data_IF_630784516689
#
_entry.id   IF_630784516689
#
_cell.length_a   1.000
_cell.length_b   1.000
_cell.length_c   1.000
_cell.angle_alpha   90.00
_cell.angle_beta   90.00
_cell.angle_gamma   90.00
#
_symmetry.space_group_name_H-M   'P 1'
#
loop_
_entity.id
_entity.type
_entity.pdbx_description
1 polymer ?
#
# COMPACT_ATOMS: atom_id res chain seq x y z
N UNK A 1 6.22 -79.64 -13.41
CA UNK A 1 4.49 -79.76 -13.26
C UNK A 1 5.37 -79.22 -12.23
N UNK A 2 5.45 -78.29 -10.93
CA UNK A 2 3.92 -77.19 -11.56
C UNK A 2 4.31 -75.71 -10.55
N UNK A 3 4.01 -74.71 -11.40
CA UNK A 3 3.45 -73.49 -10.93
C UNK A 3 3.96 -72.47 -9.97
N UNK A 4 4.31 -71.55 -10.60
CA UNK A 4 3.23 -70.05 -11.06
C UNK A 4 3.19 -69.32 -9.35
N UNK A 5 3.33 -68.22 -8.99
CA UNK A 5 2.89 -67.06 -9.67
C UNK A 5 3.51 -65.83 -9.43
N UNK A 6 3.61 -64.81 -10.29
CA UNK A 6 4.01 -63.54 -10.79
C UNK A 6 4.23 -62.47 -9.72
N UNK A 7 4.44 -61.54 -9.56
CA UNK A 7 4.31 -60.16 -9.09
C UNK A 7 5.26 -58.97 -10.00
N UNK A 8 4.75 -57.92 -10.86
CA UNK A 8 4.72 -57.73 -11.83
C UNK A 8 5.93 -56.27 -11.37
N UNK A 9 7.09 -56.57 -12.03
CA UNK A 9 8.40 -55.22 -11.96
C UNK A 9 8.26 -53.88 -13.27
N UNK A 10 7.56 -53.71 -13.60
CA UNK A 10 7.72 -52.18 -14.64
C UNK A 10 7.78 -51.14 -14.38
N UNK A 11 8.31 -50.00 -14.57
CA UNK A 11 9.00 -48.98 -15.50
C UNK A 11 9.83 -48.16 -14.95
N UNK A 12 11.00 -48.20 -14.87
CA UNK A 12 11.79 -46.90 -14.47
C UNK A 12 11.60 -45.85 -16.19
N UNK A 13 11.32 -44.91 -15.78
CA UNK A 13 11.92 -43.69 -15.94
C UNK A 13 11.69 -42.10 -15.33
N UNK A 14 13.04 -41.72 -15.24
CA UNK A 14 12.71 -40.22 -14.66
C UNK A 14 12.51 -39.16 -15.70
N UNK A 15 11.18 -38.30 -14.89
CA UNK A 15 11.07 -37.00 -15.35
C UNK A 15 10.94 -36.04 -14.54
N UNK A 16 11.37 -35.27 -13.95
CA UNK A 16 11.39 -34.26 -13.08
C UNK A 16 10.47 -33.48 -13.61
N UNK A 17 9.00 -33.18 -13.36
CA UNK A 17 8.48 -32.56 -13.70
C UNK A 17 8.05 -31.47 -12.25
N UNK A 18 9.24 -30.14 -12.68
CA UNK A 18 8.74 -29.41 -11.32
C UNK A 18 7.66 -28.68 -11.76
N UNK A 19 6.49 -29.23 -10.95
CA UNK A 19 5.39 -28.34 -10.72
C UNK A 19 5.89 -27.49 -9.97
N UNK A 20 6.31 -26.40 -10.84
CA UNK A 20 6.43 -25.08 -9.97
C UNK A 20 5.02 -24.14 -8.95
N UNK A 21 4.63 -25.13 -7.86
CA UNK A 21 4.20 -24.69 -6.91
C UNK A 21 4.41 -23.14 -6.76
N UNK A 22 3.91 -21.99 -7.45
CA UNK A 22 4.13 -20.51 -7.22
C UNK A 22 4.45 -20.73 -5.58
N UNK A 23 4.88 -20.55 -4.55
CA UNK A 23 4.66 -20.53 -3.45
C UNK A 23 4.64 -18.71 -3.49
N UNK A 24 2.88 -18.79 -2.96
CA UNK A 24 1.77 -17.90 -2.84
C UNK A 24 2.69 -16.92 -1.86
N UNK A 25 3.56 -15.78 -2.38
CA UNK A 25 4.59 -14.80 -1.50
C UNK A 25 2.90 -14.22 -1.01
N UNK A 26 2.75 -14.14 0.42
CA UNK A 26 1.92 -13.85 1.31
C UNK A 26 1.73 -12.28 0.82
N UNK A 27 0.76 -11.97 0.10
CA UNK A 27 0.66 -10.70 -0.89
C UNK A 27 0.20 -9.89 1.04
N UNK A 28 0.81 -9.16 0.89
CA UNK A 28 0.69 -8.02 2.75
C UNK A 28 -0.89 -7.36 1.36
N UNK A 29 -1.88 -7.81 2.42
CA UNK A 29 -3.32 -7.11 1.39
C UNK A 29 -3.18 -5.37 1.74
N UNK A 30 -2.22 -5.06 0.56
CA UNK A 30 -3.37 -3.61 -0.11
C UNK A 30 -4.87 -4.09 0.07
N UNK A 31 -5.27 -3.32 1.18
CA UNK A 31 -6.69 -3.42 1.23
C UNK A 31 -7.29 -3.26 0.12
N UNK A 32 -7.38 -3.67 -0.81
CA UNK A 32 -8.00 -3.65 -2.28
C UNK A 32 -8.56 -5.22 -2.41
N UNK A 33 -8.53 -6.50 -1.36
CA UNK A 33 -8.90 -7.47 -1.49
C UNK A 33 -10.27 -7.16 -0.60
N UNK A 34 -10.47 -6.22 -0.15
CA UNK A 34 -12.49 -6.07 0.30
C UNK A 34 -12.74 -5.33 -0.36
N UNK A 35 -14.28 -6.02 -1.40
CA UNK A 35 -14.63 -4.87 -2.03
C UNK A 35 -14.46 -3.53 -1.48
N UNK A 36 -14.65 -2.45 -2.63
CA UNK A 36 -14.85 -1.32 -1.74
C UNK A 36 -16.29 -1.07 -2.04
N UNK A 37 -17.16 -0.07 -0.65
CA UNK A 37 -17.65 -0.24 -0.95
C UNK A 37 -18.95 0.83 -1.21
N UNK A 38 -19.43 0.92 -2.43
CA UNK A 38 -20.01 1.60 -3.04
C UNK A 38 -21.11 2.57 -2.68
N UNK A 39 -20.91 3.57 -2.82
CA UNK A 39 -21.99 4.90 -2.23
C UNK A 39 -23.07 5.13 -3.19
N UNK A 40 -24.16 5.70 -2.78
CA UNK A 40 -25.13 5.98 -3.71
C UNK A 40 -24.51 7.56 -4.35
N UNK A 41 -23.31 7.98 -4.40
CA UNK A 41 -23.36 9.47 -4.64
C UNK A 41 -22.89 9.11 -6.08
N UNK A 42 -23.00 10.08 -6.80
CA UNK A 42 -21.59 10.39 -8.05
C UNK A 42 -21.28 11.81 -8.32
N UNK A 43 -19.96 11.42 -8.44
CA UNK A 43 -19.18 12.64 -8.80
C UNK A 43 -18.92 13.03 -10.12
N UNK A 44 -19.17 14.49 -10.57
CA UNK A 44 -19.21 14.79 -11.87
C UNK A 44 -18.32 15.87 -12.22
N UNK A 45 -17.54 15.69 -13.09
CA UNK A 45 -16.86 17.06 -13.52
C UNK A 45 -17.73 17.57 -14.60
N UNK A 46 -17.61 18.58 -14.77
CA UNK A 46 -18.12 19.37 -16.07
C UNK A 46 -17.27 19.86 -16.98
N UNK A 47 -17.56 19.61 -18.18
CA UNK A 47 -16.82 20.40 -19.60
C UNK A 47 -16.68 22.08 -19.34
N UNK A 48 -17.78 22.18 -18.83
CA UNK A 48 -18.40 23.91 -18.59
C UNK A 48 -19.53 24.31 -17.36
N UNK A 49 -19.86 25.22 -17.76
CA UNK A 49 -21.00 26.07 -16.67
C UNK A 49 -21.84 25.49 -16.68
N UNK A 50 -22.38 24.36 -16.65
CA UNK A 50 -23.64 23.10 -16.55
C UNK A 50 -23.94 23.91 -14.46
N UNK A 51 -25.84 24.04 -14.92
CA UNK A 51 -26.15 24.33 -13.96
C UNK A 51 -26.30 23.05 -13.26
N UNK A 52 -25.78 22.62 -11.81
CA UNK A 52 -26.33 21.71 -11.33
C UNK A 52 -27.32 20.64 -10.47
N UNK A 53 -28.13 21.60 -10.19
CA UNK A 53 -29.58 21.29 -10.16
C UNK A 53 -30.36 21.25 -11.18
N UNK A 54 -30.29 21.61 -11.87
CA UNK A 54 -30.80 21.26 -13.37
C UNK A 54 -30.62 19.62 -14.35
N UNK A 55 -28.93 19.85 -13.72
CA UNK A 55 -28.76 18.46 -14.59
C UNK A 55 -28.87 17.21 -13.66
N UNK A 56 -28.46 17.54 -12.00
CA UNK A 56 -29.55 16.62 -11.54
C UNK A 56 -30.69 16.05 -11.84
N UNK A 57 -31.75 16.98 -11.75
CA UNK A 57 -33.53 16.67 -11.89
C UNK A 57 -32.95 15.62 -13.55
N UNK A 58 -32.65 16.41 -14.11
CA UNK A 58 -32.77 15.66 -15.90
C UNK A 58 -32.18 13.78 -15.80
N UNK A 59 -30.84 14.14 -14.42
CA UNK A 59 -30.46 12.61 -15.02
C UNK A 59 -30.71 11.89 -13.56
N UNK A 60 -32.11 12.33 -12.75
CA UNK A 60 -32.10 11.43 -11.83
C UNK A 60 -32.07 11.51 -10.07
N UNK A 61 -30.70 12.60 -10.28
CA UNK A 61 -30.19 12.37 -9.05
C UNK A 61 -30.63 13.97 -8.20
N UNK A 62 -30.35 13.96 -7.42
CA UNK A 62 -30.03 15.16 -6.20
C UNK A 62 -28.41 15.75 -6.28
N UNK A 63 -28.89 16.92 -6.52
CA UNK A 63 -27.38 18.20 -6.16
C UNK A 63 -27.34 18.17 -4.83
N UNK A 64 -25.89 18.10 -4.64
CA UNK A 64 -25.77 17.79 -2.91
C UNK A 64 -24.48 19.21 -3.02
N UNK A 65 -23.52 19.37 -3.21
CA UNK A 65 -22.30 20.65 -3.53
C UNK A 65 -21.06 19.88 -4.19
N UNK A 66 -20.79 21.46 -4.52
CA UNK A 66 -19.31 21.32 -5.09
C UNK A 66 -18.19 20.81 -4.27
N UNK A 67 -16.94 20.48 -4.74
CA UNK A 67 -15.69 20.27 -4.14
C UNK A 67 -15.62 21.61 -3.74
N UNK A 68 -14.78 21.70 -2.35
CA UNK A 68 -14.13 22.92 -1.96
C UNK A 68 -13.04 23.16 -2.92
N UNK A 69 -12.17 22.44 -3.34
CA UNK A 69 -11.22 22.68 -4.37
C UNK A 69 -11.50 23.11 -5.78
N UNK A 70 -12.82 22.63 -6.12
CA UNK A 70 -12.98 23.25 -7.54
C UNK A 70 -14.41 23.40 -7.55
N UNK A 71 -14.31 24.11 -8.68
CA UNK A 71 -16.43 24.55 -8.93
C UNK A 71 -17.01 23.85 -9.83
N UNK A 72 -16.12 23.34 -10.97
CA UNK A 72 -16.72 22.43 -11.74
C UNK A 72 -16.76 21.02 -11.65
N UNK A 73 -16.73 20.62 -10.58
CA UNK A 73 -16.84 19.32 -10.37
C UNK A 73 -18.15 19.28 -8.84
N UNK A 74 -18.83 17.72 -9.00
CA UNK A 74 -20.22 18.33 -7.95
C UNK A 74 -20.55 17.00 -7.69
N UNK A 75 -20.72 16.70 -6.69
CA UNK A 75 -21.31 15.66 -5.79
C UNK A 75 -22.71 15.30 -5.83
N UNK A 76 -23.63 15.01 -6.68
CA UNK A 76 -24.67 14.31 -6.55
C UNK A 76 -25.18 13.07 -6.03
N UNK A 77 -26.39 13.25 -4.92
CA UNK A 77 -26.92 11.80 -4.71
C UNK A 77 -28.05 11.16 -5.75
N UNK A 78 -27.67 9.54 -6.11
CA UNK A 78 -28.97 9.12 -6.62
C UNK A 78 -29.55 8.27 -5.73
N UNK A 79 -30.74 7.35 -5.99
CA UNK A 79 -32.06 6.61 -5.35
C UNK A 79 -31.24 5.94 -4.77
N UNK A 80 -30.24 5.29 -5.18
CA UNK A 80 -29.36 3.63 -4.50
C UNK A 80 -28.23 3.80 -5.21
N UNK A 81 -27.31 2.44 -4.60
CA UNK A 81 -26.06 2.03 -5.42
C UNK A 81 -26.36 1.85 -6.36
N UNK A 82 -27.44 1.09 -6.70
CA UNK A 82 -27.40 0.57 -8.11
C UNK A 82 -27.84 1.67 -9.47
N UNK A 83 -28.43 3.03 -8.56
CA UNK A 83 -28.93 3.67 -9.89
C UNK A 83 -27.73 5.06 -9.62
N UNK A 84 -26.69 5.25 -9.05
CA UNK A 84 -25.76 5.45 -8.87
C UNK A 84 -24.60 4.47 -10.22
N UNK A 85 -25.02 3.61 -9.54
CA UNK A 85 -23.96 2.46 -10.64
C UNK A 85 -24.12 3.08 -12.17
N UNK A 86 -25.70 2.85 -12.48
CA UNK A 86 -26.00 2.77 -14.42
C UNK A 86 -25.91 4.49 -14.33
N UNK A 87 -26.30 5.35 -13.82
CA UNK A 87 -26.23 6.92 -13.99
C UNK A 87 -24.63 6.99 -14.26
N UNK A 88 -23.28 6.60 -13.36
CA UNK A 88 -22.13 6.55 -13.92
C UNK A 88 -21.79 5.89 -15.68
N UNK A 89 -22.74 5.08 -15.82
CA UNK A 89 -22.72 4.26 -17.49
C UNK A 89 -23.08 5.19 -18.07
N UNK A 90 -24.24 5.85 -18.09
CA UNK A 90 -24.90 6.60 -18.58
C UNK A 90 -24.34 8.30 -19.04
N UNK A 91 -24.03 8.30 -18.05
CA UNK A 91 -22.97 9.88 -17.93
C UNK A 91 -21.22 9.76 -18.62
N UNK A 92 -21.23 8.82 -19.01
CA UNK A 92 -19.58 8.67 -19.73
C UNK A 92 -19.78 9.47 -20.85
N UNK A 93 -20.90 8.89 -21.71
CA UNK A 93 -21.14 9.87 -23.20
C UNK A 93 -21.92 10.68 -23.37
N UNK A 94 -21.86 11.73 -21.99
CA UNK A 94 -22.80 12.80 -22.52
C UNK A 94 -21.13 13.79 -22.55
N UNK A 95 -21.83 14.93 -23.31
CA UNK A 95 -20.98 15.83 -24.47
C UNK A 95 -20.87 16.91 -22.88
N UNK A 96 -21.69 16.99 -22.21
CA UNK A 96 -21.20 18.19 -20.80
C UNK A 96 -20.42 17.57 -19.52
N UNK A 97 -19.90 16.31 -19.71
CA UNK A 97 -19.26 15.62 -18.48
C UNK A 97 -17.83 15.46 -19.25
N UNK A 98 -16.71 15.84 -18.51
CA UNK A 98 -15.83 15.89 -18.54
C UNK A 98 -15.30 14.24 -18.08
N UNK A 99 -15.79 14.08 -16.37
CA UNK A 99 -15.62 13.00 -16.07
C UNK A 99 -16.52 12.67 -15.13
N UNK A 100 -16.91 11.15 -14.66
CA UNK A 100 -18.04 10.49 -14.07
C UNK A 100 -17.60 9.22 -12.85
N UNK A 101 -17.35 9.26 -11.91
CA UNK A 101 -17.24 8.37 -10.62
C UNK A 101 -18.52 8.29 -9.80
N UNK A 102 -19.03 6.80 -9.23
CA UNK A 102 -19.32 6.33 -8.00
C UNK A 102 -18.44 6.46 -7.36
N UNK A 103 -18.78 7.87 -6.36
CA UNK A 103 -18.34 7.26 -4.87
C UNK A 103 -18.35 5.71 -3.92
N UNK A 104 -17.37 6.03 -3.40
CA UNK A 104 -17.20 4.65 -2.52
C UNK A 104 -15.89 4.83 -1.01
N UNK A 105 -16.41 3.64 -0.56
CA UNK A 105 -15.69 3.90 0.92
C UNK A 105 -14.65 2.87 0.56
N UNK A 106 -13.23 3.25 0.15
CA UNK A 106 -11.74 2.54 0.32
C UNK A 106 -11.68 2.51 2.05
N UNK A 107 -11.69 1.37 2.11
CA UNK A 107 -10.90 1.17 3.50
C UNK A 107 -9.23 1.17 3.18
N UNK A 108 -8.96 2.48 3.85
CA UNK A 108 -7.66 2.99 3.66
C UNK A 108 -6.72 2.36 5.04
N UNK A 109 -6.07 1.71 5.07
CA UNK A 109 -4.95 1.34 5.48
C UNK A 109 -3.96 2.27 5.50
N UNK A 110 -3.45 3.16 5.91
CA UNK A 110 -2.42 3.61 5.81
C UNK A 110 -1.35 3.14 6.87
N UNK A 111 -1.05 1.90 6.42
CA UNK A 111 0.38 1.68 7.35
C UNK A 111 1.81 1.91 6.73
N UNK A 112 2.27 3.10 7.46
CA UNK A 112 3.67 3.49 7.07
C UNK A 112 4.30 1.80 6.99
N UNK A 113 5.24 1.11 6.02
CA UNK A 113 6.07 0.46 5.62
C UNK A 113 7.27 0.83 5.20
N UNK A 114 8.43 0.52 6.16
CA UNK A 114 9.83 0.87 5.46
C UNK A 114 9.92 0.11 3.97
N UNK A 115 10.58 1.06 3.09
CA UNK A 115 10.65 0.55 1.95
C UNK A 115 12.37 0.24 1.70
N UNK A 116 12.74 -0.27 2.59
CA UNK A 116 14.05 -1.12 2.56
C UNK A 116 13.90 -2.41 1.90
N UNK A 117 14.59 -2.43 1.48
CA UNK A 117 14.43 -3.69 0.23
C UNK A 117 15.15 -5.12 0.78
N UNK A 118 15.70 -4.67 2.08
CA UNK A 118 15.91 -5.94 3.33
C UNK A 118 15.01 -6.02 4.54
N UNK A 119 14.41 -4.86 4.59
CA UNK A 119 13.21 -4.70 5.67
C UNK A 119 12.84 -6.36 6.09
N UNK A 120 11.92 -7.28 4.80
CA UNK A 120 10.98 -8.41 5.32
C UNK A 120 12.41 -9.42 5.44
N UNK A 121 11.78 -10.60 5.59
CA UNK A 121 12.55 -11.96 6.11
C UNK A 121 13.08 -12.13 4.34
N UNK A 122 13.80 -12.94 4.12
CA UNK A 122 14.25 -13.99 2.86
C UNK A 122 14.28 -12.39 1.65
N UNK A 123 14.04 -11.24 1.79
CA UNK A 123 14.02 -10.55 1.33
C UNK A 123 15.57 -9.56 1.03
N UNK A 124 16.18 -9.48 0.07
CA UNK A 124 16.44 -10.68 -1.18
C UNK A 124 16.47 -11.98 -0.55
N UNK A 125 16.39 -12.73 -1.11
CA UNK A 125 16.52 -14.06 -1.06
C UNK A 125 18.26 -14.06 -0.18
N UNK A 126 17.86 -15.09 0.78
CA UNK A 126 18.97 -15.15 2.01
C UNK A 126 18.90 -14.41 3.14
N UNK A 127 18.61 -13.44 2.85
CA UNK A 127 18.64 -12.29 3.66
C UNK A 127 18.02 -12.19 5.25
N UNK A 128 17.82 -11.96 6.51
CA UNK A 128 17.27 -12.53 7.48
C UNK A 128 16.41 -11.71 7.76
N UNK A 129 16.09 -10.67 7.03
CA UNK A 129 15.57 -9.10 7.50
C UNK A 129 15.79 -8.20 8.67
N UNK A 130 14.97 -7.06 8.83
CA UNK A 130 14.98 -6.36 10.20
C UNK A 130 14.35 -7.14 11.18
N UNK A 131 14.65 -8.37 12.00
CA UNK A 131 14.52 -9.17 12.82
C UNK A 131 14.07 -8.78 13.87
N UNK A 132 14.80 -7.41 14.66
CA UNK A 132 14.68 -6.58 15.47
C UNK A 132 13.52 -5.91 15.57
N UNK A 133 13.15 -5.44 14.35
CA UNK A 133 11.91 -3.99 14.12
C UNK A 133 10.69 -5.25 14.03
N UNK A 134 10.71 -6.06 12.97
CA UNK A 134 9.30 -6.76 13.22
C UNK A 134 10.03 -8.61 12.88
N UNK A 135 9.63 -9.11 13.64
CA UNK A 135 10.27 -10.40 13.67
C UNK A 135 8.72 -11.45 13.06
N UNK A 136 8.93 -11.91 12.10
CA UNK A 136 8.18 -12.69 11.41
C UNK A 136 8.34 -14.09 11.84
N UNK A 137 9.79 -14.53 11.31
CA UNK A 137 9.94 -15.73 11.18
C UNK A 137 10.29 -16.38 12.66
N UNK A 138 10.25 -15.99 13.69
CA UNK A 138 10.40 -16.53 15.28
C UNK A 138 12.08 -16.64 15.01
N UNK A 139 13.28 -16.01 14.42
CA UNK A 139 14.05 -15.79 14.58
C UNK A 139 14.81 -15.81 15.80
N UNK A 140 15.74 -16.88 16.35
CA UNK A 140 16.10 -16.46 18.01
C UNK A 140 15.41 -17.15 18.81
N UNK A 141 14.30 -18.24 18.53
CA UNK A 141 13.02 -19.11 19.19
C UNK A 141 12.16 -18.02 20.55
N UNK A 142 12.51 -16.89 20.42
CA UNK A 142 11.37 -15.76 21.22
C UNK A 142 11.03 -14.84 20.20
N UNK A 143 10.00 -14.14 20.26
CA UNK A 143 9.37 -13.18 19.29
C UNK A 143 9.79 -11.69 19.87
N UNK A 144 11.29 -11.99 20.09
CA UNK A 144 11.41 -9.97 20.63
C UNK A 144 11.93 -9.41 19.22
N UNK A 145 11.13 -9.05 19.02
CA UNK A 145 11.23 -7.43 18.72
C UNK A 145 10.91 -5.97 19.55
N UNK A 146 11.50 -5.17 18.66
CA UNK A 146 10.72 -3.81 19.42
C UNK A 146 9.30 -3.59 19.54
N UNK A 147 8.85 -4.25 18.50
CA UNK A 147 7.09 -4.10 18.71
C UNK A 147 7.05 -2.62 18.00
N UNK A 148 7.40 -1.82 16.83
CA UNK A 148 7.50 -0.57 16.67
C UNK A 148 6.44 -0.73 15.51
N UNK A 149 6.45 -2.16 14.68
CA UNK A 149 5.40 -2.29 13.58
C UNK A 149 3.96 -1.85 13.94
N UNK A 150 3.46 -1.65 15.21
CA UNK A 150 2.06 -1.10 15.56
C UNK A 150 1.81 0.28 15.52
N UNK A 151 3.07 1.00 15.49
CA UNK A 151 2.83 2.43 15.61
C UNK A 151 2.82 3.08 14.36
N UNK A 152 3.88 2.29 13.36
CA UNK A 152 3.90 2.91 12.18
C UNK A 152 2.64 2.47 11.57
N UNK A 153 1.75 1.21 12.31
CA UNK A 153 0.41 1.20 11.71
C UNK A 153 -0.28 2.47 11.37
N UNK A 154 -0.35 3.12 12.66
CA UNK A 154 -1.19 4.37 12.98
C UNK A 154 -0.43 5.15 12.60
N UNK A 155 0.51 5.41 11.53
CA UNK A 155 1.17 6.68 10.76
C UNK A 155 2.27 7.33 12.07
N UNK A 156 2.25 6.82 13.63
CA UNK A 156 3.39 7.12 14.30
C UNK A 156 4.50 6.98 14.04
N UNK A 157 5.21 8.11 12.91
CA UNK A 157 6.61 7.23 12.41
C UNK A 157 8.20 7.87 13.21
N UNK A 158 7.46 9.38 14.32
CA UNK A 158 8.50 10.09 15.05
C UNK A 158 9.06 11.51 14.57
N UNK A 159 8.03 11.58 13.03
CA UNK A 159 7.96 13.53 12.39
C UNK A 159 8.16 14.22 13.31
N UNK A 160 8.81 14.88 13.70
CA UNK A 160 8.75 16.29 14.16
C UNK A 160 9.45 15.93 15.82
N UNK A 161 10.37 15.00 15.95
CA UNK A 161 11.16 14.65 17.00
C UNK A 161 12.46 14.38 16.63
N UNK A 162 13.13 14.79 17.33
CA UNK A 162 14.88 15.26 16.85
C UNK A 162 15.31 14.05 18.15
N UNK A 163 16.33 13.51 17.62
CA UNK A 163 17.28 12.23 18.38
C UNK A 163 18.76 13.01 18.21
N UNK A 164 19.48 13.06 19.16
CA UNK A 164 20.88 13.23 19.73
C UNK A 164 21.35 12.00 20.11
N UNK A 165 22.56 11.65 19.01
CA UNK A 165 23.77 9.96 19.60
C UNK A 165 24.83 11.33 19.65
N UNK A 166 25.25 10.70 20.71
CA UNK A 166 26.68 10.79 21.13
C UNK A 166 27.88 9.58 20.35
N UNK A 167 28.48 9.98 19.27
CA UNK A 167 29.04 8.58 18.79
C UNK A 167 30.40 9.10 17.96
N UNK A 168 31.32 8.20 17.47
CA UNK A 168 32.48 8.38 17.49
C UNK A 168 32.47 9.18 15.89
N UNK A 169 31.45 9.15 14.79
CA UNK A 169 31.17 9.82 13.78
C UNK A 169 30.04 9.43 12.76
N UNK A 170 29.58 10.01 11.93
CA UNK A 170 28.22 9.96 11.33
C UNK A 170 28.47 10.30 9.68
N UNK A 171 28.03 8.80 8.65
CA UNK A 171 28.07 9.50 7.50
C UNK A 171 27.08 10.02 6.69
N UNK A 172 27.12 11.34 6.52
CA UNK A 172 26.38 12.51 5.94
C UNK A 172 25.81 12.07 4.93
N UNK A 173 26.44 11.20 4.35
CA UNK A 173 25.74 11.03 2.66
C UNK A 173 25.42 9.28 2.13
N UNK A 174 25.08 8.75 3.06
CA UNK A 174 24.61 7.87 3.42
C UNK A 174 23.19 7.75 2.84
N UNK A 175 22.29 7.18 1.66
CA UNK A 175 21.40 7.01 1.29
C UNK A 175 19.84 6.76 2.06
N UNK A 176 20.53 5.86 3.11
CA UNK A 176 19.52 6.11 4.37
C UNK A 176 19.17 6.58 5.45
N UNK A 177 20.71 7.58 5.46
CA UNK A 177 20.56 8.61 6.81
C UNK A 177 20.53 10.14 6.39
N UNK A 178 20.83 10.22 5.24
CA UNK A 178 21.10 11.77 4.74
C UNK A 178 19.71 12.21 4.65
N UNK A 179 18.61 11.80 4.61
CA UNK A 179 17.40 12.55 4.60
C UNK A 179 16.67 12.48 6.05
N UNK A 180 17.20 11.89 7.17
CA UNK A 180 16.98 12.03 9.05
C UNK A 180 18.34 13.20 9.19
N UNK A 181 19.39 13.43 8.51
CA UNK A 181 20.69 14.29 9.32
C UNK A 181 20.49 15.79 9.41
N UNK A 182 20.95 16.26 10.44
CA UNK A 182 20.99 17.57 10.76
C UNK A 182 22.02 18.24 10.78
N UNK A 183 22.35 18.80 10.04
CA UNK A 183 23.72 19.74 10.17
C UNK A 183 23.27 20.84 10.94
N UNK A 184 22.62 21.36 11.07
CA UNK A 184 22.54 22.41 12.33
C UNK A 184 22.90 21.96 13.68
N UNK A 185 22.24 20.76 13.66
CA UNK A 185 22.32 20.01 14.99
C UNK A 185 23.25 19.07 15.10
N UNK A 186 24.10 18.97 14.72
CA UNK A 186 25.18 18.07 14.62
C UNK A 186 26.91 18.62 14.61
N UNK A 187 27.59 18.10 15.38
CA UNK A 187 29.10 18.81 15.69
C UNK A 187 30.18 17.89 15.87
N UNK A 188 31.02 17.50 15.05
CA UNK A 188 32.24 16.96 15.39
C UNK A 188 32.75 17.37 16.28
N UNK A 189 32.78 16.57 17.63
CA UNK A 189 33.90 17.16 18.82
C UNK A 189 35.24 16.87 18.89
N UNK A 190 35.77 15.27 18.00
CA UNK A 190 37.26 14.93 17.91
C UNK A 190 38.12 16.20 16.03
N UNK A 191 37.23 16.28 15.63
CA UNK A 191 38.04 17.32 14.67
C UNK A 191 37.59 18.77 15.17
N UNK A 192 36.74 19.09 16.11
CA UNK A 192 36.33 20.81 16.45
C UNK A 192 35.35 21.10 15.36
N UNK A 193 34.94 20.81 14.31
CA UNK A 193 34.23 21.16 13.10
C UNK A 193 32.75 20.69 13.25
N UNK A 194 31.73 20.93 12.35
CA UNK A 194 30.96 20.80 11.36
C UNK A 194 30.60 19.52 10.70
N UNK A 195 31.78 19.17 10.44
CA UNK A 195 31.76 17.74 9.32
C UNK A 195 31.92 16.07 10.00
N UNK A 196 31.40 15.82 10.70
CA UNK A 196 31.12 14.20 11.37
C UNK A 196 31.31 12.77 10.33
N UNK A 197 31.71 13.28 9.01
CA UNK A 197 32.17 12.43 8.03
C UNK A 197 33.61 11.37 8.60
N UNK A 198 33.55 10.29 8.61
CA UNK A 198 34.17 9.00 9.35
C UNK A 198 35.60 9.12 8.09
#
# INVERSE_FOLDING_TARGET
MPTRLFATLLTGALAVIALSQEVENPKIPTSYDVAPRLLPQVVVRFRGNANPTLFASVNGLRALHPLKSRSDTWVFSAPSVKAATASVIDLKTDSNVSSVFQDRILPLERCWVPNDPYFFYNTPEGHPGQWHLRNTANIGGANIDARVWGAWQRDITGQGVTIGICDDSFQTTHPDLAPGYSVADSYDFGQLDGNPDP
#
